data_IF_408597524028
#
_entry.id   IF_408597524028
#
_cell.length_a   1.000
_cell.length_b   1.000
_cell.length_c   1.000
_cell.angle_alpha   90.00
_cell.angle_beta   90.00
_cell.angle_gamma   90.00
#
_symmetry.space_group_name_H-M   'P 1'
#
loop_
_entity.id
_entity.type
_entity.pdbx_description
1 polymer ?
#
# COMPACT_ATOMS: atom_id res chain seq x y z
N UNK A 1 20.70 -0.89 3.68
CA UNK A 1 19.25 -1.58 3.96
C UNK A 1 19.61 -1.92 5.61
N UNK A 2 20.32 -3.41 5.57
CA UNK A 2 20.56 -4.21 6.56
C UNK A 2 21.24 -3.50 8.00
N UNK A 3 22.55 -2.55 7.02
CA UNK A 3 23.29 -2.00 7.74
C UNK A 3 22.47 -0.75 8.66
N UNK A 4 21.79 -0.45 7.58
CA UNK A 4 21.14 0.96 8.33
C UNK A 4 20.27 0.74 9.65
N UNK A 5 19.42 -0.39 9.06
CA UNK A 5 18.17 -1.11 9.85
C UNK A 5 18.85 -1.42 11.52
N UNK A 6 20.26 -1.49 11.24
CA UNK A 6 20.81 -1.77 12.91
C UNK A 6 20.90 -1.07 13.97
N UNK A 7 20.60 0.21 13.87
CA UNK A 7 20.83 1.24 14.94
C UNK A 7 19.76 1.50 15.11
N UNK A 8 18.22 1.47 14.05
CA UNK A 8 17.01 2.01 14.49
C UNK A 8 16.17 1.76 15.96
N UNK A 9 16.47 -0.04 16.60
CA UNK A 9 16.16 0.01 17.60
C UNK A 9 16.87 1.32 18.77
N UNK A 10 18.29 1.12 18.86
CA UNK A 10 18.58 1.87 19.72
C UNK A 10 18.16 3.80 19.12
N UNK A 11 17.80 4.07 18.22
CA UNK A 11 17.50 5.49 17.64
C UNK A 11 15.68 6.02 18.57
N UNK A 12 15.49 4.51 17.68
CA UNK A 12 13.89 4.38 18.40
C UNK A 12 13.52 4.57 19.70
N UNK A 13 14.41 4.08 20.37
CA UNK A 13 14.35 4.59 21.98
C UNK A 13 14.62 5.69 22.82
N UNK A 14 16.10 5.85 21.81
CA UNK A 14 16.06 7.95 21.85
C UNK A 14 15.05 8.61 21.78
N UNK A 15 14.70 8.72 21.05
CA UNK A 15 13.15 9.38 19.96
C UNK A 15 11.96 8.85 20.83
N UNK A 16 11.62 7.78 21.71
CA UNK A 16 10.65 8.13 22.03
C UNK A 16 10.88 8.52 24.23
N UNK A 17 11.82 8.53 24.28
CA UNK A 17 12.04 9.61 25.20
C UNK A 17 11.85 10.77 25.46
N UNK A 18 11.69 11.66 24.27
CA UNK A 18 11.80 13.19 23.91
C UNK A 18 10.30 13.14 23.91
N UNK A 19 9.43 13.56 24.65
CA UNK A 19 8.15 14.16 24.62
C UNK A 19 7.68 15.29 23.96
N UNK A 20 8.10 16.29 23.32
CA UNK A 20 8.08 17.19 22.07
C UNK A 20 8.59 16.85 21.14
N UNK A 21 8.92 16.16 21.13
CA UNK A 21 8.83 14.91 19.66
C UNK A 21 10.22 15.08 18.91
N UNK A 22 10.05 15.50 17.48
CA UNK A 22 11.51 15.70 16.61
C UNK A 22 12.46 16.82 16.78
N UNK A 23 11.63 18.39 17.34
CA UNK A 23 12.49 19.41 17.81
C UNK A 23 13.21 19.25 18.62
N UNK A 24 12.73 18.07 20.04
CA UNK A 24 13.45 17.90 21.25
C UNK A 24 14.73 16.73 20.74
N UNK A 25 14.46 15.77 19.63
CA UNK A 25 15.33 15.12 19.43
C UNK A 25 16.27 15.48 18.89
N UNK A 26 16.16 16.67 17.70
CA UNK A 26 16.59 17.33 17.33
C UNK A 26 17.77 18.05 17.75
N UNK A 27 17.41 18.67 18.76
CA UNK A 27 18.28 19.71 19.70
C UNK A 27 19.30 18.93 20.52
N UNK A 28 19.00 18.03 20.94
CA UNK A 28 19.69 16.77 21.73
C UNK A 28 20.61 16.08 20.78
N UNK A 29 20.56 15.95 19.35
CA UNK A 29 21.40 15.27 18.45
C UNK A 29 22.92 16.66 18.10
N UNK A 30 22.04 18.07 17.61
CA UNK A 30 23.14 19.10 17.34
C UNK A 30 23.58 18.94 18.75
N UNK A 31 23.06 18.90 19.81
CA UNK A 31 23.79 19.37 21.18
C UNK A 31 25.09 18.13 21.32
N UNK A 32 24.90 17.19 21.25
CA UNK A 32 25.37 15.98 21.17
C UNK A 32 26.53 15.87 20.03
N UNK A 33 26.32 16.84 18.85
CA UNK A 33 27.54 17.51 18.24
C UNK A 33 28.52 18.60 18.73
N UNK A 34 27.69 19.53 19.18
CA UNK A 34 28.36 20.32 19.78
C UNK A 34 29.11 20.53 21.16
N UNK A 35 29.76 18.98 21.50
CA UNK A 35 29.63 18.31 23.17
C UNK A 35 30.74 17.25 22.27
N UNK A 36 30.85 16.31 21.63
CA UNK A 36 31.47 14.97 21.39
C UNK A 36 31.94 15.02 19.72
N UNK A 37 31.73 16.00 19.17
CA UNK A 37 32.28 16.30 17.86
C UNK A 37 33.10 17.45 17.61
N UNK A 38 34.00 17.91 16.69
CA UNK A 38 34.55 19.23 16.34
C UNK A 38 33.34 19.54 15.26
N UNK A 39 32.07 19.14 14.59
CA UNK A 39 31.38 19.64 13.40
C UNK A 39 31.36 21.07 13.46
N UNK A 40 31.27 21.85 14.68
CA UNK A 40 31.12 23.30 14.81
C UNK A 40 32.72 23.87 14.66
N UNK A 41 33.44 23.62 15.07
CA UNK A 41 34.82 23.96 15.47
C UNK A 41 36.02 23.53 14.73
N UNK A 42 35.85 22.60 13.63
CA UNK A 42 36.80 22.20 12.34
C UNK A 42 37.28 23.37 11.22
N UNK A 43 38.11 23.84 11.66
CA UNK A 43 38.07 24.91 10.15
C UNK A 43 38.00 23.70 8.90
N UNK A 44 36.53 23.34 8.46
CA UNK A 44 36.58 22.23 7.17
C UNK A 44 37.25 23.28 6.23
N UNK A 45 38.04 23.17 5.13
CA UNK A 45 38.51 24.02 4.48
C UNK A 45 37.82 23.45 2.80
N UNK A 46 36.28 24.25 2.73
CA UNK A 46 35.69 24.46 1.93
C UNK A 46 34.33 24.04 1.97
N UNK A 47 33.66 23.49 3.20
CA UNK A 47 32.28 23.59 3.49
C UNK A 47 31.50 24.15 5.04
N UNK A 48 30.54 24.50 4.70
CA UNK A 48 29.97 24.91 6.07
C UNK A 48 29.34 23.62 7.18
N UNK A 49 29.65 23.38 8.60
CA UNK A 49 29.05 22.85 8.53
C UNK A 49 27.31 22.20 8.69
N UNK A 50 26.79 23.41 8.22
CA UNK A 50 25.52 23.72 7.75
C UNK A 50 25.32 23.22 6.75
N UNK A 51 26.33 23.07 5.41
CA UNK A 51 26.05 22.70 3.92
C UNK A 51 26.29 21.27 4.18
N UNK A 52 26.74 20.87 4.66
CA UNK A 52 27.17 19.28 5.12
C UNK A 52 25.65 18.75 5.87
N UNK A 53 24.91 18.91 6.78
CA UNK A 53 24.00 18.95 7.35
C UNK A 53 22.77 18.82 6.75
N UNK A 54 22.61 20.19 5.77
CA UNK A 54 21.46 20.26 4.65
C UNK A 54 21.97 19.10 3.53
N UNK A 55 22.59 18.84 3.07
CA UNK A 55 23.11 17.87 2.03
C UNK A 55 22.82 16.43 2.17
N UNK A 56 23.32 15.86 3.56
CA UNK A 56 22.68 14.85 4.45
C UNK A 56 20.94 14.40 4.36
N UNK A 57 20.62 16.02 4.25
CA UNK A 57 18.48 15.84 5.13
C UNK A 57 18.26 15.46 3.24
N UNK A 58 18.75 16.59 2.46
CA UNK A 58 18.02 16.34 1.15
C UNK A 58 18.28 15.02 0.63
N UNK A 59 19.48 14.34 1.27
CA UNK A 59 19.76 13.26 -0.10
C UNK A 59 18.72 12.51 0.78
N UNK A 60 18.09 11.89 2.39
CA UNK A 60 17.11 11.33 3.02
C UNK A 60 15.47 11.70 2.06
N UNK A 61 15.57 13.51 2.23
CA UNK A 61 14.26 13.51 1.95
C UNK A 61 13.69 13.13 0.38
N UNK A 62 14.66 13.54 -0.53
CA UNK A 62 14.34 12.58 -1.75
C UNK A 62 13.95 11.20 -1.69
N UNK A 63 14.70 10.47 -0.77
CA UNK A 63 15.08 8.69 -1.28
C UNK A 63 13.36 8.86 -0.26
N UNK A 64 12.80 9.34 0.63
CA UNK A 64 11.84 8.96 1.41
C UNK A 64 10.19 9.51 0.58
N UNK A 65 10.62 10.70 0.09
CA UNK A 65 9.59 11.18 -0.50
C UNK A 65 9.36 10.23 -2.08
N UNK A 66 10.05 9.58 -2.51
CA UNK A 66 10.13 9.07 -3.57
C UNK A 66 9.55 7.32 -3.43
N UNK A 67 9.72 7.13 -2.45
CA UNK A 67 9.11 5.82 -1.41
C UNK A 67 8.08 5.86 -1.05
N UNK A 68 7.43 6.55 -0.70
CA UNK A 68 5.83 7.05 0.15
C UNK A 68 5.29 7.40 -1.68
N UNK A 69 5.53 8.20 -2.74
CA UNK A 69 4.85 8.17 -3.95
C UNK A 69 5.14 6.63 -4.29
N UNK A 70 5.53 6.02 -4.81
CA UNK A 70 5.78 4.89 -4.84
C UNK A 70 4.86 3.99 -4.26
N UNK A 71 4.65 3.84 -2.94
CA UNK A 71 3.95 3.27 -2.08
C UNK A 71 2.74 3.37 -2.55
N UNK A 72 2.20 4.72 -2.67
CA UNK A 72 1.38 5.40 -2.76
C UNK A 72 0.09 4.98 -4.32
N UNK A 73 1.14 5.09 -5.37
CA UNK A 73 0.96 3.87 -6.47
C UNK A 73 0.80 2.62 -6.62
N UNK A 74 1.35 2.14 -5.91
CA UNK A 74 0.76 0.90 -5.80
C UNK A 74 -0.56 0.35 -5.44
N UNK A 75 -0.60 1.01 -3.97
CA UNK A 75 -1.85 0.94 -3.01
C UNK A 75 -2.74 1.26 -4.16
N UNK A 76 -2.99 2.41 -4.70
CA UNK A 76 -3.79 2.85 -6.17
C UNK A 76 -4.31 1.93 -6.70
N UNK A 77 -3.27 1.34 -7.28
CA UNK A 77 -3.23 -0.01 -8.32
C UNK A 77 -3.84 -1.44 -8.14
N UNK A 78 -3.17 -0.88 -6.69
CA UNK A 78 -3.88 -2.81 -6.10
C UNK A 78 -5.41 -2.21 -5.96
N UNK A 79 -5.71 -1.52 -5.52
CA UNK A 79 -7.18 -1.05 -5.06
C UNK A 79 -8.05 -0.74 -6.63
N UNK A 80 -7.60 -0.22 -7.47
CA UNK A 80 -7.90 -0.45 -9.07
C UNK A 80 -8.29 -1.61 -9.26
N UNK A 81 -6.70 -2.39 -9.58
CA UNK A 81 -7.52 -3.81 -9.97
C UNK A 81 -8.58 -4.80 -8.98
N UNK A 82 -8.81 -4.50 -7.40
CA UNK A 82 -9.38 -5.35 -6.82
C UNK A 82 -10.75 -4.77 -7.18
N UNK A 83 -10.90 -3.45 -7.46
CA UNK A 83 -12.88 -2.75 -7.59
C UNK A 83 -13.02 -3.46 -8.84
N UNK A 84 -12.06 -3.21 -10.34
CA UNK A 84 -12.50 -4.11 -11.55
C UNK A 84 -12.75 -5.58 -11.65
N UNK A 85 -11.74 -6.20 -10.69
CA UNK A 85 -12.40 -7.80 -10.73
C UNK A 85 -13.57 -7.77 -9.70
N UNK A 86 -14.18 -7.21 -8.91
CA UNK A 86 -15.16 -6.94 -8.39
C UNK A 86 -16.83 -6.91 -9.20
N UNK A 87 -16.23 -5.53 -9.75
CA UNK A 87 -17.01 -5.33 -10.88
C UNK A 87 -17.46 -6.24 -11.94
N UNK A 88 -16.33 -6.93 -12.30
CA UNK A 88 -16.54 -8.07 -13.52
C UNK A 88 -17.04 -9.30 -12.93
N UNK A 89 -17.12 -9.90 -11.96
CA UNK A 89 -17.42 -10.74 -11.04
C UNK A 89 -19.00 -10.88 -10.61
N UNK A 90 -19.59 -9.19 -10.36
CA UNK A 90 -20.55 -8.83 -9.87
C UNK A 90 -21.73 -9.04 -11.69
N UNK A 91 -21.17 -8.39 -12.53
CA UNK A 91 -21.69 -8.07 -14.29
C UNK A 91 -21.56 -10.18 -14.24
N UNK A 92 -20.71 -10.81 -14.13
CA UNK A 92 -20.50 -11.99 -14.82
C UNK A 92 -21.56 -12.83 -13.94
N UNK A 93 -21.84 -12.76 -12.58
CA UNK A 93 -23.19 -13.30 -11.64
C UNK A 93 -24.28 -12.94 -11.95
N UNK A 94 -24.57 -11.54 -12.20
CA UNK A 94 -25.83 -11.36 -12.23
C UNK A 94 -26.14 -11.63 -14.20
N UNK A 95 -25.60 -11.80 -14.96
CA UNK A 95 -25.75 -12.47 -16.49
C UNK A 95 -25.80 -13.33 -16.29
N UNK A 96 -25.34 -14.44 -15.74
CA UNK A 96 -25.57 -16.18 -14.96
C UNK A 96 -26.94 -16.47 -14.26
N UNK A 97 -27.24 -15.28 -13.65
CA UNK A 97 -28.76 -15.41 -13.40
C UNK A 97 -30.08 -15.24 -14.26
N UNK A 98 -29.68 -13.68 -15.13
CA UNK A 98 -30.40 -13.72 -16.13
C UNK A 98 -30.50 -14.80 -17.31
N UNK A 99 -29.41 -15.32 -17.33
CA UNK A 99 -29.01 -16.81 -18.57
C UNK A 99 -29.88 -17.83 -17.86
N UNK A 100 -30.12 -18.01 -16.47
CA UNK A 100 -30.65 -19.14 -15.81
C UNK A 100 -31.94 -18.97 -15.58
N UNK A 101 -32.67 -18.15 -15.84
CA UNK A 101 -33.95 -16.94 -15.73
C UNK A 101 -34.89 -17.42 -16.61
N UNK A 102 -33.87 -17.60 -17.92
CA UNK A 102 -34.76 -17.81 -19.60
C UNK A 102 -35.47 -18.56 -19.14
N UNK A 103 -36.60 -18.67 -18.90
CA UNK A 103 -37.89 -19.61 -18.75
C UNK A 103 -38.56 -19.76 -20.27
N UNK A 104 -37.67 -20.98 -20.67
CA UNK A 104 -38.16 -20.76 -22.55
C UNK A 104 -39.96 -21.35 -22.06
N UNK A 105 -40.77 -20.66 -22.71
CA UNK A 105 -42.14 -20.87 -22.24
C UNK A 105 -42.03 -22.09 -23.55
N UNK A 106 -42.32 -23.68 -23.49
CA UNK A 106 -42.75 -24.70 -23.90
C UNK A 106 -44.26 -24.33 -24.42
N UNK A 107 -44.33 -24.34 -25.70
CA UNK A 107 -45.07 -24.50 -26.11
C UNK A 107 -46.41 -25.75 -25.76
N UNK A 108 -47.73 -25.54 -25.42
CA UNK A 108 -48.85 -26.63 -25.16
C UNK A 108 -48.43 -28.23 -25.68
N UNK A 109 -48.27 -28.19 -26.85
CA UNK A 109 -48.42 -29.00 -28.07
C UNK A 109 -46.92 -29.82 -27.09
N UNK A 110 -45.73 -29.44 -27.16
CA UNK A 110 -45.10 -29.98 -26.65
C UNK A 110 -44.66 -30.63 -25.03
N UNK A 111 -45.65 -30.01 -24.15
CA UNK A 111 -46.12 -30.42 -23.47
C UNK A 111 -47.08 -31.73 -23.10
N UNK A 112 -47.92 -31.79 -23.71
CA UNK A 112 -48.29 -32.98 -24.33
C UNK A 112 -47.55 -34.22 -24.47
N UNK A 113 -46.43 -33.88 -25.48
CA UNK A 113 -46.05 -35.30 -25.97
C UNK A 113 -44.72 -35.69 -24.76
N UNK A 114 -44.32 -34.95 -23.84
CA UNK A 114 -43.67 -35.37 -22.82
C UNK A 114 -44.42 -36.30 -22.16
N UNK A 115 -45.33 -35.73 -21.50
CA UNK A 115 -46.74 -36.17 -20.63
C UNK A 115 -47.24 -37.76 -21.20
N UNK A 116 -47.42 -37.83 -22.50
CA UNK A 116 -47.59 -38.80 -23.04
C UNK A 116 -46.54 -39.80 -23.18
N UNK A 117 -44.69 -39.72 -23.46
CA UNK A 117 -43.88 -40.27 -23.57
C UNK A 117 -43.46 -40.86 -21.91
N UNK A 118 -43.71 -40.05 -20.97
CA UNK A 118 -43.34 -40.52 -19.51
C UNK A 118 -44.85 -41.89 -19.13
N UNK A 119 -46.27 -41.52 -19.46
CA UNK A 119 -47.28 -42.13 -19.15
C UNK A 119 -47.00 -43.70 -19.85
N UNK A 120 -45.98 -43.68 -21.03
CA UNK A 120 -46.20 -44.84 -21.76
C UNK A 120 -44.77 -45.72 -20.76
N UNK A 121 -43.81 -45.29 -20.34
CA UNK A 121 -42.81 -46.10 -20.15
C UNK A 121 -42.95 -46.61 -18.39
N UNK A 122 -44.65 -46.52 -18.16
CA UNK A 122 -44.65 -46.95 -16.37
C UNK A 122 -45.82 -48.30 -16.69
N UNK A 123 -45.52 -49.12 -17.79
CA UNK A 123 -46.43 -50.38 -18.31
C UNK A 123 -45.72 -51.20 -18.74
#
# INVERSE_FOLDING_TARGET
MADEEKYDALLMNIASQHTGGIHELLDTLFGFFARKTDLYTSPNVGEKPEELILRAFHKWEKIAVEKHKKDKAERDEADRIRREKLRRKREEEEAAKNDSSRIIEVTDEEAEKITRENAQAKV
#
